data_IF_417025725923
#
_entry.id   IF_417025725923
#
_cell.length_a   1.000
_cell.length_b   1.000
_cell.length_c   1.000
_cell.angle_alpha   90.00
_cell.angle_beta   90.00
_cell.angle_gamma   90.00
#
_symmetry.space_group_name_H-M   'P 1'
#
loop_
_entity.id
_entity.type
_entity.pdbx_description
1 polymer ?
#
# COMPACT_ATOMS: atom_id res chain seq x y z
N UNK A 1 -21.61 -17.19 -9.11
CA UNK A 1 -20.81 -16.34 -9.70
C UNK A 1 -20.45 -14.92 -7.85
N UNK A 2 -19.39 -14.99 -7.37
CA UNK A 2 -19.48 -13.86 -6.75
C UNK A 2 -18.18 -13.03 -7.04
N UNK A 3 -18.71 -11.95 -6.75
CA UNK A 3 -17.39 -10.98 -7.43
C UNK A 3 -17.51 -9.79 -6.16
N UNK A 4 -15.62 -9.74 -5.58
CA UNK A 4 -15.42 -8.93 -5.20
C UNK A 4 -14.75 -7.19 -6.05
N UNK A 5 -15.94 -6.37 -5.34
CA UNK A 5 -15.47 -4.85 -5.99
C UNK A 5 -14.61 -4.33 -5.12
N UNK A 6 -12.99 -4.88 -6.02
CA UNK A 6 -11.89 -4.04 -4.87
C UNK A 6 -11.93 -2.66 -5.22
N UNK A 7 -12.25 -1.77 -6.28
CA UNK A 7 -12.56 -0.33 -6.01
C UNK A 7 -13.35 0.10 -4.59
N UNK A 8 -14.61 -0.60 -4.65
CA UNK A 8 -15.95 0.04 -3.34
C UNK A 8 -14.85 -0.06 -2.23
N UNK A 9 -14.36 -1.69 -1.76
CA UNK A 9 -13.48 -1.82 -0.61
C UNK A 9 -12.61 -0.99 -0.64
N UNK A 10 -11.48 -0.30 -1.87
CA UNK A 10 -10.15 0.81 -1.09
C UNK A 10 -11.01 1.79 -1.26
N UNK A 11 -12.05 2.49 -1.29
CA UNK A 11 -12.37 3.71 -1.47
C UNK A 11 -13.28 4.03 -0.22
N UNK A 12 -14.02 2.92 0.07
CA UNK A 12 -15.28 3.53 1.18
C UNK A 12 -14.93 3.46 2.58
N UNK A 13 -15.14 5.11 2.24
CA UNK A 13 -15.42 5.41 3.62
C UNK A 13 -15.77 4.99 5.13
N UNK A 14 -16.59 3.88 5.23
CA UNK A 14 -17.09 2.78 6.48
C UNK A 14 -15.48 2.25 6.90
N UNK A 15 -14.58 1.58 5.71
CA UNK A 15 -13.38 0.99 5.98
C UNK A 15 -12.33 1.83 5.97
N UNK A 16 -12.35 2.89 5.58
CA UNK A 16 -10.93 4.17 5.62
C UNK A 16 -11.11 5.13 5.43
N UNK A 17 -10.45 5.82 6.48
CA UNK A 17 -10.79 7.32 6.75
C UNK A 17 -10.30 7.99 5.82
N UNK A 18 -10.44 9.13 5.24
CA UNK A 18 -10.02 9.83 3.89
C UNK A 18 -9.43 8.92 3.14
N UNK A 19 -10.50 7.91 2.28
CA UNK A 19 -10.34 7.37 1.38
C UNK A 19 -9.09 7.49 0.17
N UNK A 20 -10.18 9.23 -0.15
CA UNK A 20 -9.55 9.48 -1.01
C UNK A 20 -8.33 10.34 -1.66
N UNK A 21 -7.48 10.14 0.52
CA UNK A 21 -6.65 10.60 0.29
C UNK A 21 -5.40 9.60 -0.01
N UNK A 22 -3.66 10.06 -0.58
CA UNK A 22 -3.07 9.22 -0.25
C UNK A 22 -1.85 9.33 0.93
N UNK A 23 -2.16 8.56 1.77
CA UNK A 23 -1.21 8.47 3.58
C UNK A 23 -0.95 6.94 3.45
N UNK A 24 0.32 6.82 3.26
CA UNK A 24 0.86 5.61 3.34
C UNK A 24 0.86 5.38 5.37
N UNK A 25 0.89 6.17 5.83
CA UNK A 25 0.78 5.96 7.35
C UNK A 25 0.01 5.09 7.84
N UNK A 26 -1.56 4.88 7.14
CA UNK A 26 -2.55 4.16 7.44
C UNK A 26 -2.09 2.89 7.53
N UNK A 27 -0.88 1.89 7.16
CA UNK A 27 -0.19 1.21 6.79
C UNK A 27 0.43 0.70 7.82
N UNK A 28 0.53 1.43 8.78
CA UNK A 28 2.07 1.60 9.91
C UNK A 28 0.87 1.48 11.34
N UNK A 29 1.67 0.74 12.13
CA UNK A 29 1.20 1.00 13.45
C UNK A 29 1.96 0.32 14.73
N UNK A 30 2.48 1.41 16.13
CA UNK A 30 3.31 1.33 16.60
C UNK A 30 3.99 0.14 17.44
N UNK A 31 4.93 -0.70 17.43
CA UNK A 31 5.87 -1.75 17.80
C UNK A 31 5.68 -1.84 19.20
N UNK A 32 4.99 -2.44 19.73
CA UNK A 32 4.51 -2.99 21.35
C UNK A 32 5.33 -4.62 21.46
N UNK A 33 6.11 -4.87 22.35
CA UNK A 33 7.27 -3.35 22.53
C UNK A 33 7.95 -2.70 21.80
N UNK A 34 8.66 -1.94 21.73
CA UNK A 34 9.79 -0.90 20.90
C UNK A 34 10.75 -1.78 20.90
N UNK A 35 11.12 -2.11 19.44
CA UNK A 35 12.70 -2.45 19.08
C UNK A 35 13.05 -1.36 18.86
N UNK A 36 14.70 -1.45 19.91
CA UNK A 36 15.65 -0.17 19.99
C UNK A 36 17.18 -0.94 18.83
N UNK A 37 17.37 -0.50 17.67
CA UNK A 37 18.09 -0.87 16.74
C UNK A 37 19.27 -1.11 17.28
N UNK A 38 20.30 -1.95 18.07
CA UNK A 38 21.49 -2.02 18.69
C UNK A 38 22.99 -1.37 18.41
N UNK A 39 22.65 -0.82 16.91
CA UNK A 39 23.71 -0.16 15.87
C UNK A 39 23.29 1.31 15.94
N UNK A 40 21.98 2.17 15.59
CA UNK A 40 21.84 3.29 15.55
C UNK A 40 21.19 3.91 16.51
N UNK A 41 21.05 3.08 17.84
CA UNK A 41 20.35 3.24 18.81
C UNK A 41 18.88 3.80 18.41
N UNK A 42 18.54 4.27 17.31
CA UNK A 42 16.90 4.81 16.85
C UNK A 42 16.13 3.61 17.08
N UNK A 43 14.93 4.35 17.55
CA UNK A 43 13.47 3.76 18.16
C UNK A 43 12.95 3.21 16.83
N UNK A 44 13.41 1.73 16.27
CA UNK A 44 11.93 1.76 15.14
C UNK A 44 10.78 1.42 15.53
N UNK A 45 9.90 2.38 16.02
CA UNK A 45 8.54 2.39 16.97
C UNK A 45 7.71 2.18 16.03
N UNK A 46 7.94 1.56 14.70
CA UNK A 46 6.67 1.16 13.54
C UNK A 46 6.85 -0.11 12.86
N UNK A 47 5.52 -0.74 12.97
CA UNK A 47 5.86 -1.92 11.73
C UNK A 47 4.55 -1.41 10.95
N UNK A 48 4.81 -2.72 9.91
CA UNK A 48 3.26 -2.55 8.95
C UNK A 48 2.25 -3.44 9.63
N UNK A 49 0.94 -2.80 9.68
CA UNK A 49 0.06 -3.30 10.45
C UNK A 49 -0.16 -4.91 9.32
N UNK A 50 -0.83 -5.91 10.00
CA UNK A 50 -0.84 -7.43 9.06
C UNK A 50 -2.04 -7.36 9.88
N UNK A 51 -2.42 -8.27 8.35
CA UNK A 51 -4.25 -8.71 8.98
C UNK A 51 -5.47 -6.57 8.88
N UNK A 52 -4.98 -6.42 7.64
CA UNK A 52 -5.81 -5.13 7.41
C UNK A 52 -7.10 -6.04 6.44
N UNK A 53 -8.44 -6.26 7.00
CA UNK A 53 -9.27 -7.25 6.68
C UNK A 53 -10.18 -7.08 4.97
N UNK A 54 -10.03 -5.32 5.03
CA UNK A 54 -10.70 -4.57 3.50
C UNK A 54 -9.39 -4.58 2.50
N UNK A 55 -8.34 -4.95 2.77
CA UNK A 55 -6.97 -5.03 1.70
C UNK A 55 -6.96 -5.84 1.15
N UNK A 56 -6.86 -6.18 0.23
CA UNK A 56 -6.90 -7.21 -0.57
C UNK A 56 -6.24 -7.03 -2.10
N UNK A 57 -4.77 -6.42 -1.98
CA UNK A 57 -4.21 -6.00 -3.05
C UNK A 57 -3.85 -7.16 -4.14
N UNK A 58 -3.84 -8.38 -3.78
CA UNK A 58 -2.88 -9.24 -4.17
C UNK A 58 -4.68 -10.65 -3.61
N UNK A 59 -5.28 -10.50 -3.85
CA UNK A 59 -6.68 -11.56 -3.15
C UNK A 59 -5.63 -12.01 -1.91
N UNK A 60 -7.09 -13.30 -1.61
CA UNK A 60 -6.31 -14.03 -0.26
C UNK A 60 -6.39 -15.66 -0.81
N UNK A 61 -5.80 -16.43 0.12
CA UNK A 61 -6.43 -17.55 0.11
C UNK A 61 -5.80 -18.68 -0.63
N UNK A 62 -5.80 -19.59 -1.13
CA UNK A 62 -5.16 -20.85 -2.63
C UNK A 62 -5.01 -20.14 -3.89
N UNK A 63 -5.77 -18.56 -4.36
CA UNK A 63 -5.84 -18.49 -5.08
C UNK A 63 -5.59 -16.63 -4.92
N UNK A 64 -4.16 -16.11 -4.29
CA UNK A 64 -3.53 -15.56 -3.88
C UNK A 64 -3.25 -14.90 -5.16
N UNK A 65 -2.24 -13.85 -5.96
CA UNK A 65 -1.58 -13.60 -6.95
C UNK A 65 0.02 -14.01 -6.69
N UNK A 66 0.17 -15.09 -7.24
CA UNK A 66 1.72 -16.30 -7.60
C UNK A 66 2.99 -14.92 -7.41
N UNK A 67 2.30 -13.69 -7.98
CA UNK A 67 3.58 -12.84 -8.07
C UNK A 67 3.54 -11.83 -7.21
N UNK A 68 2.74 -12.07 -5.90
CA UNK A 68 2.95 -11.18 -5.00
C UNK A 68 4.37 -10.45 -4.89
N UNK A 69 5.04 -11.54 -4.23
CA UNK A 69 6.27 -11.46 -4.07
C UNK A 69 7.72 -10.64 -4.80
N UNK A 70 7.10 -11.58 -5.76
CA UNK A 70 7.69 -10.46 -7.28
C UNK A 70 7.89 -8.56 -6.97
N UNK A 71 5.68 -8.61 -7.44
CA UNK A 71 5.80 -7.34 -7.25
C UNK A 71 6.65 -6.41 -6.05
N UNK A 72 6.33 -7.37 -5.13
CA UNK A 72 6.55 -6.48 -3.67
C UNK A 72 8.35 -6.48 -3.70
N UNK A 73 8.76 -7.31 -4.17
CA UNK A 73 10.56 -7.13 -4.28
C UNK A 73 10.68 -6.21 -5.47
N UNK A 74 10.23 -6.08 -6.64
CA UNK A 74 10.34 -5.22 -7.83
C UNK A 74 9.94 -3.96 -7.41
N UNK A 75 9.36 -3.50 -7.21
CA UNK A 75 8.44 -2.75 -6.96
C UNK A 75 9.05 -1.55 -5.80
N UNK A 76 9.46 -1.95 -4.65
CA UNK A 76 10.56 -1.54 -3.55
C UNK A 76 12.17 -1.24 -4.30
N UNK A 77 12.46 -1.81 -5.00
CA UNK A 77 13.85 -1.58 -5.48
C UNK A 77 13.63 -0.22 -6.54
N UNK A 78 12.46 -0.60 -7.58
CA UNK A 78 12.04 0.71 -8.45
C UNK A 78 12.00 1.55 -7.46
N UNK A 79 11.14 1.73 -6.74
CA UNK A 79 10.31 3.02 -6.10
C UNK A 79 11.65 3.96 -5.38
N UNK A 80 12.47 3.01 -4.79
CA UNK A 80 14.10 3.47 -3.81
C UNK A 80 15.12 3.60 -5.02
N UNK A 81 14.90 3.21 -6.12
CA UNK A 81 15.67 4.21 -6.88
C UNK A 81 15.79 5.28 -7.89
N UNK A 82 14.13 5.45 -8.08
CA UNK A 82 13.24 6.64 -8.37
C UNK A 82 13.77 7.79 -7.18
N UNK A 83 13.47 7.49 -5.70
CA UNK A 83 13.51 8.54 -5.15
C UNK A 83 15.16 8.87 -4.81
N UNK A 84 15.84 8.10 -4.89
CA UNK A 84 17.55 7.66 -4.52
C UNK A 84 17.98 8.80 -5.91
N UNK A 85 16.92 9.02 -7.20
CA UNK A 85 17.91 9.59 -8.12
C UNK A 85 17.31 10.86 -8.65
N UNK A 86 16.19 11.12 -8.27
CA UNK A 86 15.36 11.96 -8.94
C UNK A 86 14.49 12.50 -7.64
N UNK A 87 14.46 13.98 -8.42
CA UNK A 87 12.84 14.60 -7.42
C UNK A 87 11.76 14.42 -8.64
N UNK A 88 10.87 14.36 -8.03
CA UNK A 88 9.29 14.09 -9.10
C UNK A 88 8.49 15.14 -8.98
N UNK A 89 8.24 16.44 -9.65
CA UNK A 89 7.05 17.12 -9.37
C UNK A 89 6.10 17.17 -10.17
N UNK A 90 5.08 17.79 -10.89
CA UNK A 90 4.26 17.80 -11.98
C UNK A 90 4.00 19.26 -11.89
N UNK A 91 4.43 20.00 -13.05
CA UNK A 91 3.81 21.46 -13.17
C UNK A 91 2.46 21.60 -13.03
N UNK A 92 1.74 20.50 -13.57
CA UNK A 92 0.35 20.70 -13.21
C UNK A 92 -0.49 19.26 -12.71
N UNK A 93 -1.26 19.76 -11.59
CA UNK A 93 -1.97 18.60 -11.17
C UNK A 93 -3.64 18.57 -11.47
N UNK A 94 -3.73 19.33 -11.87
CA UNK A 94 -5.18 19.07 -12.71
C UNK A 94 -5.05 18.73 -14.22
N UNK A 95 -3.80 18.34 -14.71
CA UNK A 95 -4.21 17.25 -15.95
C UNK A 95 -4.06 15.77 -15.35
N UNK A 96 -3.47 15.70 -13.91
CA UNK A 96 -3.50 13.99 -13.57
C UNK A 96 -5.09 13.42 -13.62
N UNK A 97 -6.33 12.86 -14.11
CA UNK A 97 -7.25 12.67 -14.47
C UNK A 97 -7.09 10.81 -13.93
N UNK A 98 -7.53 10.86 -12.92
CA UNK A 98 -7.80 9.21 -12.49
C UNK A 98 -9.22 8.84 -12.69
N UNK A 99 -10.05 7.52 -13.37
CA UNK A 99 -10.97 7.29 -13.51
C UNK A 99 -11.39 5.78 -12.64
N UNK A 100 -12.51 6.07 -12.01
CA UNK A 100 -12.74 4.64 -10.92
C UNK A 100 -12.89 3.56 -12.12
N UNK A 101 -11.82 2.26 -11.60
CA UNK A 101 -11.54 1.25 -11.94
C UNK A 101 -11.84 -0.16 -11.20
N UNK A 102 -12.44 -1.23 -12.01
CA UNK A 102 -12.16 -2.42 -11.00
C UNK A 102 -11.86 -3.41 -12.14
N UNK A 103 -10.64 -3.81 -12.18
CA UNK A 103 -9.61 -4.78 -13.24
C UNK A 103 -10.04 -6.01 -12.44
N UNK A 104 -11.45 -7.05 -12.96
CA UNK A 104 -11.51 -8.37 -12.96
C UNK A 104 -10.11 -9.15 -13.64
N UNK A 105 -9.10 -9.40 -12.95
CA UNK A 105 -8.37 -9.91 -14.05
C UNK A 105 -8.90 -11.63 -13.79
N UNK A 106 -8.83 -12.95 -14.39
CA UNK A 106 -9.66 -14.41 -14.31
C UNK A 106 -8.33 -14.96 -13.54
#
# INVERSE_FOLDING_TARGET
>A
IVFINNYELNTNPKYWNEPDKFKPERFIAPLNPPKIDPVTKRVQNVQLKKNIPHFLPFSIGKRTCIGQNLVKGFGFIMLANIMHKYDICSTDLSQIKTYPACVAVP
#
